data_IF_151129943428
#
_entry.id   IF_151129943428
#
_cell.length_a   1.000
_cell.length_b   1.000
_cell.length_c   1.000
_cell.angle_alpha   90.00
_cell.angle_beta   90.00
_cell.angle_gamma   90.00
#
_symmetry.space_group_name_H-M   'P 1'
#
loop_
_entity.id
_entity.type
_entity.pdbx_description
1 polymer ?
#
# COMPACT_ATOMS: atom_id res chain seq x y z
N UNK A 1 41.47 -14.87 53.09
CA UNK A 1 41.68 -15.98 52.50
C UNK A 1 43.42 -16.06 51.72
N UNK A 2 43.61 -14.97 51.29
CA UNK A 2 45.07 -14.76 50.77
C UNK A 2 46.43 -14.78 51.73
N UNK A 3 46.07 -13.90 53.05
CA UNK A 3 46.76 -14.53 54.12
C UNK A 3 47.92 -15.76 54.74
N UNK A 4 46.46 -16.87 54.85
CA UNK A 4 47.38 -17.95 55.08
C UNK A 4 48.06 -19.21 53.90
N UNK A 5 48.17 -18.61 52.71
CA UNK A 5 48.46 -19.01 51.77
C UNK A 5 50.45 -18.66 51.87
N UNK A 6 50.88 -17.81 52.53
CA UNK A 6 52.14 -17.01 52.09
C UNK A 6 52.55 -17.37 53.64
N UNK A 7 51.53 -17.72 54.64
CA UNK A 7 52.54 -17.97 55.87
C UNK A 7 53.00 -19.31 55.68
N UNK A 8 52.14 -20.69 55.11
CA UNK A 8 52.52 -21.94 55.56
C UNK A 8 53.34 -22.26 53.76
N UNK A 9 53.95 -21.41 53.12
CA UNK A 9 54.52 -21.72 51.81
C UNK A 9 54.21 -22.17 50.71
N UNK A 10 53.28 -22.62 50.36
CA UNK A 10 52.18 -22.94 49.27
C UNK A 10 52.27 -22.15 48.37
N UNK A 11 52.19 -23.02 47.05
CA UNK A 11 52.03 -22.29 45.69
C UNK A 11 51.10 -21.16 45.54
N UNK A 12 50.99 -20.22 45.14
CA UNK A 12 49.34 -19.32 44.65
C UNK A 12 49.11 -20.40 43.63
N UNK A 13 49.85 -20.87 42.87
CA UNK A 13 49.06 -21.72 41.61
C UNK A 13 47.82 -22.33 42.15
N UNK A 14 47.81 -22.83 43.81
CA UNK A 14 46.92 -23.96 44.06
C UNK A 14 45.15 -22.98 44.34
N UNK A 15 45.58 -21.46 44.32
CA UNK A 15 44.31 -20.89 44.20
C UNK A 15 43.78 -20.54 42.91
N UNK A 16 44.01 -20.97 41.60
CA UNK A 16 43.83 -21.05 40.71
C UNK A 16 42.82 -22.33 40.93
N UNK A 17 41.60 -22.50 40.07
CA UNK A 17 40.32 -23.37 39.68
C UNK A 17 41.30 -24.17 38.64
N UNK A 18 41.43 -25.66 39.48
CA UNK A 18 42.22 -26.05 38.30
C UNK A 18 41.21 -27.16 36.96
N UNK A 19 39.89 -26.83 36.84
CA UNK A 19 38.88 -27.51 36.16
C UNK A 19 38.41 -26.60 35.20
N UNK A 20 38.67 -25.15 35.50
CA UNK A 20 38.20 -24.26 34.83
C UNK A 20 39.19 -22.90 34.62
N UNK A 21 39.63 -22.29 33.33
CA UNK A 21 39.87 -20.90 33.02
C UNK A 21 39.30 -19.86 33.54
N UNK A 22 37.92 -19.85 33.55
CA UNK A 22 36.79 -19.22 33.85
C UNK A 22 37.24 -18.55 35.18
N UNK A 23 37.73 -16.66 35.10
CA UNK A 23 37.78 -16.26 36.97
C UNK A 23 36.14 -15.91 37.11
N UNK A 24 36.49 -15.38 38.08
CA UNK A 24 35.06 -14.47 38.75
C UNK A 24 34.73 -13.10 38.34
N UNK A 25 35.90 -12.77 38.39
CA UNK A 25 36.17 -11.27 37.56
C UNK A 25 35.41 -11.58 36.30
N UNK A 26 35.90 -12.40 35.66
CA UNK A 26 35.22 -12.83 34.24
C UNK A 26 34.07 -12.80 34.13
N UNK A 27 32.99 -13.67 34.86
CA UNK A 27 32.27 -13.78 35.24
C UNK A 27 31.15 -12.58 35.50
N UNK A 28 31.78 -11.98 36.37
CA UNK A 28 30.83 -10.74 36.57
C UNK A 28 31.40 -9.77 35.81
N UNK A 29 32.04 -9.82 34.70
CA UNK A 29 32.03 -8.66 34.00
C UNK A 29 31.23 -9.28 32.55
N UNK A 30 30.90 -10.38 32.45
CA UNK A 30 30.31 -11.15 31.27
C UNK A 30 28.41 -10.24 32.02
N UNK A 31 28.46 -10.91 33.34
CA UNK A 31 27.01 -10.45 33.63
C UNK A 31 26.81 -8.62 33.85
N UNK A 32 27.62 -8.35 34.20
CA UNK A 32 27.10 -7.21 34.19
C UNK A 32 27.14 -6.11 32.43
N UNK A 33 28.23 -6.56 31.59
CA UNK A 33 27.86 -6.85 30.20
C UNK A 33 26.08 -6.87 29.58
N UNK A 34 25.50 -8.72 29.94
CA UNK A 34 23.91 -8.70 29.71
C UNK A 34 23.28 -7.91 30.35
N UNK A 35 23.21 -7.07 31.18
CA UNK A 35 22.87 -6.13 32.22
C UNK A 35 22.45 -5.01 31.30
N UNK A 36 23.68 -4.88 30.73
CA UNK A 36 23.84 -3.57 30.22
C UNK A 36 23.43 -3.53 28.62
N UNK A 37 22.90 -4.64 28.04
CA UNK A 37 22.40 -4.84 26.64
C UNK A 37 21.07 -5.15 26.59
N UNK A 38 20.37 -5.57 27.75
CA UNK A 38 18.90 -5.96 28.10
C UNK A 38 18.39 -4.69 27.81
N UNK A 39 18.63 -3.40 28.66
CA UNK A 39 17.82 -1.64 28.44
C UNK A 39 18.06 -1.60 26.78
N UNK A 40 19.09 -1.81 26.18
CA UNK A 40 19.70 -1.48 24.73
C UNK A 40 18.64 -2.51 23.91
N UNK A 41 18.34 -3.70 24.13
CA UNK A 41 17.42 -4.55 23.28
C UNK A 41 16.04 -3.74 23.25
N UNK A 42 15.70 -3.83 24.62
CA UNK A 42 14.42 -3.19 25.12
C UNK A 42 14.00 -1.89 24.31
N UNK A 43 14.45 -1.02 24.36
CA UNK A 43 15.17 0.24 22.99
C UNK A 43 14.74 -0.02 21.93
N UNK A 44 15.47 -0.81 21.07
CA UNK A 44 15.60 -1.71 19.67
C UNK A 44 14.37 -2.16 19.82
N UNK A 45 13.82 -3.09 20.80
CA UNK A 45 12.55 -4.07 20.47
C UNK A 45 11.30 -2.67 20.03
N UNK A 46 11.44 -1.76 21.05
CA UNK A 46 10.39 -0.80 20.76
C UNK A 46 10.39 0.27 20.03
N UNK A 47 12.04 0.59 19.40
CA UNK A 47 11.05 1.15 18.04
C UNK A 47 10.95 -0.02 16.83
N UNK A 48 11.28 -0.87 17.02
CA UNK A 48 10.78 -1.61 15.48
C UNK A 48 9.21 -1.55 16.20
N UNK A 49 8.86 -2.16 16.76
CA UNK A 49 7.01 -1.96 17.71
C UNK A 49 6.92 -0.84 16.95
N UNK A 50 6.90 -0.13 17.34
CA UNK A 50 6.46 1.24 16.89
C UNK A 50 6.24 1.44 15.03
N UNK A 51 7.88 1.52 14.71
CA UNK A 51 7.67 0.74 13.05
C UNK A 51 6.31 -0.15 12.78
N UNK A 52 6.23 -1.11 13.26
CA UNK A 52 5.79 -2.43 12.50
C UNK A 52 3.88 -2.05 12.58
N UNK A 53 3.95 -0.78 13.86
CA UNK A 53 2.63 -0.32 13.94
C UNK A 53 2.40 0.82 12.74
N UNK A 54 2.98 1.43 12.25
CA UNK A 54 3.07 2.58 11.73
C UNK A 54 2.92 2.03 10.29
N UNK A 55 3.71 0.48 9.50
CA UNK A 55 3.54 -0.13 8.57
C UNK A 55 1.86 -0.76 8.60
N UNK A 56 1.93 -1.23 9.53
CA UNK A 56 0.25 -1.68 9.69
C UNK A 56 -1.07 -0.62 9.50
N UNK A 57 -0.74 0.62 10.17
CA UNK A 57 -1.78 1.56 9.61
C UNK A 57 -1.86 1.87 8.44
N UNK A 58 -0.76 2.05 7.67
CA UNK A 58 -0.36 2.28 6.09
C UNK A 58 -1.42 0.99 5.17
N UNK A 59 -0.94 -0.01 5.68
CA UNK A 59 -1.57 -1.69 5.07
C UNK A 59 -3.59 -1.26 5.03
N UNK A 60 -3.47 -0.74 6.55
CA UNK A 60 -5.31 -0.52 6.85
C UNK A 60 -5.82 0.55 6.08
N UNK A 61 -5.26 1.49 5.78
CA UNK A 61 -5.55 2.88 5.25
C UNK A 61 -5.72 2.28 3.51
N UNK A 62 -4.49 1.56 2.63
CA UNK A 62 -4.59 1.34 1.41
C UNK A 62 -5.87 0.43 1.46
N UNK A 63 -6.02 -0.75 2.49
CA UNK A 63 -7.21 -1.33 1.94
C UNK A 63 -8.41 -1.21 2.04
N UNK A 64 -8.59 -0.19 2.95
CA UNK A 64 -9.90 0.60 3.04
C UNK A 64 -10.29 1.04 1.48
N UNK A 65 -9.21 2.00 1.15
CA UNK A 65 -9.57 2.92 0.00
C UNK A 65 -9.77 2.17 -1.06
N UNK A 66 -8.77 0.82 -1.12
CA UNK A 66 -8.90 0.37 -2.13
C UNK A 66 -10.08 -0.67 -2.19
N UNK A 67 -10.45 -1.18 -1.10
CA UNK A 67 -12.01 -1.73 -1.63
C UNK A 67 -13.36 -1.23 -1.94
N UNK A 68 -13.30 0.17 -1.24
CA UNK A 68 -14.06 1.24 -1.72
C UNK A 68 -13.89 1.72 -3.55
N UNK A 69 -13.10 1.67 -4.34
CA UNK A 69 -12.80 1.97 -5.47
C UNK A 69 -12.68 0.60 -6.23
N UNK A 70 -11.88 -0.05 -5.89
CA UNK A 70 -11.96 -1.41 -6.98
C UNK A 70 -13.54 -1.42 -7.58
N UNK A 71 -14.18 -1.85 -6.46
CA UNK A 71 -15.71 -2.39 -7.44
C UNK A 71 -16.23 -1.09 -7.73
N UNK A 72 -16.27 0.29 -7.38
CA UNK A 72 -16.30 1.29 -8.31
C UNK A 72 -15.93 1.26 -9.54
N UNK A 73 -15.04 1.04 -9.67
CA UNK A 73 -13.77 1.22 -11.07
C UNK A 73 -14.74 -0.17 -11.75
N UNK A 74 -15.24 -1.29 -11.35
CA UNK A 74 -15.59 -2.23 -12.22
C UNK A 74 -17.06 -2.20 -12.54
N UNK A 75 -17.62 -1.47 -11.63
CA UNK A 75 -18.99 -1.10 -11.81
C UNK A 75 -19.22 -0.37 -12.96
N UNK A 76 -18.33 1.01 -12.46
CA UNK A 76 -18.30 2.42 -13.54
C UNK A 76 -17.67 1.37 -15.44
N UNK A 77 -16.51 0.77 -15.42
CA UNK A 77 -16.76 -0.06 -16.69
C UNK A 77 -17.51 -0.85 -17.51
N UNK A 78 -18.35 -1.09 -16.53
CA UNK A 78 -19.46 -2.43 -17.10
C UNK A 78 -20.58 -1.25 -17.32
N UNK A 79 -20.78 -0.37 -17.24
CA UNK A 79 -22.10 0.67 -17.13
C UNK A 79 -21.12 1.09 -18.77
N UNK A 80 -20.25 1.97 -19.01
CA UNK A 80 -19.62 2.58 -20.08
C UNK A 80 -19.58 1.06 -20.79
N UNK A 81 -19.62 0.30 -21.01
CA UNK A 81 -19.87 -0.82 -22.30
C UNK A 81 -21.06 -1.38 -22.55
N UNK A 82 -21.84 -1.21 -21.74
CA UNK A 82 -23.48 -1.53 -21.72
C UNK A 82 -23.82 -0.44 -22.57
N UNK A 83 -23.69 0.76 -22.33
CA UNK A 83 -24.70 1.91 -23.09
C UNK A 83 -24.37 2.04 -24.52
N UNK A 84 -22.81 1.28 -25.15
CA UNK A 84 -23.31 1.36 -26.34
C UNK A 84 -23.92 0.59 -27.28
N UNK A 85 -24.45 -0.43 -27.02
CA UNK A 85 -25.37 -1.06 -27.41
C UNK A 85 -26.96 -1.10 -27.38
N UNK A 86 -27.61 0.04 -26.57
CA UNK A 86 -29.32 -0.20 -26.35
C UNK A 86 -29.95 0.99 -25.88
N UNK A 87 -29.51 1.89 -26.51
CA UNK A 87 -29.83 4.17 -26.01
C UNK A 87 -29.79 4.43 -27.24
N UNK A 88 -30.52 5.42 -27.39
CA UNK A 88 -30.56 6.68 -28.63
C UNK A 88 -28.96 7.29 -28.38
N UNK A 89 -28.57 8.06 -29.62
CA UNK A 89 -27.41 8.41 -29.38
C UNK A 89 -27.09 9.91 -28.77
N UNK A 90 -28.37 10.64 -28.49
CA UNK A 90 -28.31 11.68 -27.35
C UNK A 90 -28.53 10.81 -25.83
N UNK A 91 -29.06 10.10 -25.38
CA UNK A 91 -29.09 9.55 -24.62
C UNK A 91 -28.00 8.96 -24.21
N UNK A 92 -26.90 8.64 -24.71
CA UNK A 92 -25.88 7.70 -24.54
C UNK A 92 -24.96 8.75 -23.99
N UNK A 93 -24.73 9.95 -24.93
CA UNK A 93 -24.14 11.07 -25.02
C UNK A 93 -24.32 11.85 -24.05
N UNK A 94 -25.31 11.47 -23.24
CA UNK A 94 -25.91 12.74 -22.11
C UNK A 94 -25.40 11.75 -20.83
N UNK A 95 -25.80 10.34 -20.68
CA UNK A 95 -25.27 9.45 -19.90
C UNK A 95 -23.56 9.48 -19.80
N UNK A 96 -22.70 8.98 -20.94
CA UNK A 96 -20.97 9.22 -20.75
C UNK A 96 -21.01 10.69 -20.50
N UNK A 97 -21.28 11.45 -20.50
CA UNK A 97 -20.55 12.84 -19.63
C UNK A 97 -21.16 13.14 -18.44
N UNK A 98 -22.66 12.44 -17.78
CA UNK A 98 -22.46 12.17 -16.53
C UNK A 98 -21.34 10.98 -16.14
N UNK A 99 -20.74 10.25 -16.69
CA UNK A 99 -19.84 9.21 -16.02
C UNK A 99 -18.53 9.97 -16.25
N UNK A 100 -18.41 10.47 -16.93
CA UNK A 100 -17.00 11.72 -17.33
C UNK A 100 -16.98 12.19 -16.24
N UNK A 101 -18.19 13.08 -15.58
CA UNK A 101 -18.08 13.97 -14.56
C UNK A 101 -17.89 13.69 -12.96
N UNK A 102 -18.67 12.31 -13.00
CA UNK A 102 -18.49 11.64 -11.83
C UNK A 102 -17.00 10.85 -11.74
N UNK A 103 -16.40 10.48 -12.83
CA UNK A 103 -15.26 9.67 -12.84
C UNK A 103 -13.98 10.56 -12.31
N UNK A 104 -14.74 12.41 -12.89
CA UNK A 104 -13.41 13.21 -12.23
C UNK A 104 -13.41 13.69 -10.78
N UNK A 105 -14.60 13.56 -10.21
CA UNK A 105 -14.47 13.76 -8.51
C UNK A 105 -13.64 11.98 -7.99
N UNK A 106 -13.66 11.65 -8.27
CA UNK A 106 -12.96 10.18 -8.12
C UNK A 106 -11.36 10.26 -8.61
N UNK A 107 -11.20 11.53 -9.15
CA UNK A 107 -9.81 11.30 -9.36
C UNK A 107 -8.50 11.76 -7.96
N UNK A 108 -8.88 12.49 -7.12
CA UNK A 108 -8.58 12.98 -5.94
C UNK A 108 -8.20 11.73 -4.85
N UNK A 109 -9.41 10.60 -4.92
CA UNK A 109 -9.22 9.48 -4.40
C UNK A 109 -8.09 8.47 -4.63
N UNK A 110 -8.24 8.49 -5.79
CA UNK A 110 -7.22 7.65 -6.95
C UNK A 110 -5.57 8.34 -6.25
N UNK A 111 -5.41 9.71 -6.74
CA UNK A 111 -4.15 10.26 -6.00
C UNK A 111 -3.79 10.09 -3.96
N UNK A 112 -4.90 9.82 -3.71
CA UNK A 112 -4.75 9.77 -2.05
C UNK A 112 -4.30 8.57 -1.82
N UNK A 113 -4.57 7.03 -3.17
CA UNK A 113 -4.20 6.19 -2.74
C UNK A 113 -2.51 6.00 -3.30
N UNK A 114 -2.06 6.22 -4.23
CA UNK A 114 -1.02 6.53 -4.79
C UNK A 114 -0.19 6.60 -3.89
N UNK A 115 -0.26 8.23 -3.01
CA UNK A 115 -0.01 8.24 -1.90
C UNK A 115 0.60 7.59 -1.02
N UNK A 116 -0.73 7.03 -0.53
CA UNK A 116 -0.45 6.10 0.79
C UNK A 116 0.57 4.80 -0.20
N UNK A 117 0.74 4.95 -1.36
CA UNK A 117 1.17 3.33 -1.79
C UNK A 117 2.30 3.89 -1.93
N UNK A 118 3.34 4.86 -2.23
CA UNK A 118 4.29 5.38 -2.23
C UNK A 118 4.73 5.57 -0.82
N UNK A 119 4.10 6.01 0.29
CA UNK A 119 4.64 5.60 1.61
C UNK A 119 5.05 4.31 2.30
N UNK A 120 4.21 3.56 1.78
CA UNK A 120 4.54 2.25 1.71
C UNK A 120 5.32 1.51 1.33
N UNK A 121 5.73 1.90 0.42
CA UNK A 121 7.34 1.91 -0.86
C UNK A 121 8.41 2.08 0.09
N UNK A 122 8.24 3.43 0.37
CA UNK A 122 9.52 4.22 1.06
C UNK A 122 9.83 3.50 2.91
N UNK A 123 9.00 2.79 3.14
CA UNK A 123 8.64 2.00 4.41
C UNK A 123 9.24 0.40 4.29
N UNK A 124 9.63 0.15 2.73
CA UNK A 124 9.70 -1.06 2.41
C UNK A 124 8.55 -2.71 2.57
N UNK A 125 7.38 -1.94 2.50
CA UNK A 125 5.83 -2.76 3.13
C UNK A 125 5.69 -2.75 1.53
N UNK A 126 5.72 -4.27 0.94
CA UNK A 126 5.36 -4.66 0.00
C UNK A 126 4.29 -5.11 -0.08
N UNK A 127 3.68 -6.25 0.85
CA UNK A 127 2.11 -6.92 0.80
C UNK A 127 1.03 -6.62 1.38
N UNK A 128 0.07 -6.61 0.94
CA UNK A 128 -1.36 -6.21 1.52
C UNK A 128 -2.15 -7.43 1.12
N UNK A 129 -2.11 -8.81 2.58
CA UNK A 129 -2.92 -9.47 2.42
C UNK A 129 -4.64 -9.16 2.56
N UNK A 130 -4.38 -7.29 3.03
CA UNK A 130 -5.82 -7.73 3.04
C UNK A 130 -6.81 -7.25 2.23
N UNK A 131 -6.11 -6.96 1.06
CA UNK A 131 -7.08 -6.54 -0.48
C UNK A 131 -6.50 -7.72 -1.46
N UNK A 132 -7.34 -7.79 -2.23
CA UNK A 132 -7.08 -8.63 -3.54
C UNK A 132 -6.81 -7.41 -5.00
N UNK A 133 -6.83 -5.90 -4.56
CA UNK A 133 -6.38 -4.76 -5.28
C UNK A 133 -5.36 -4.34 -4.74
N UNK A 134 -4.05 -4.69 -6.36
CA UNK A 134 -2.65 -4.20 -5.83
C UNK A 134 -3.17 -2.52 -6.29
N UNK A 135 -1.80 -1.82 -6.30
CA UNK A 135 -1.94 -0.28 -6.88
C UNK A 135 -1.84 -0.43 -8.23
N UNK A 136 -1.01 -1.15 -8.67
CA UNK A 136 -1.30 -1.50 -10.23
C UNK A 136 -2.80 -1.84 -10.83
N UNK A 137 -3.10 -2.62 -10.36
CA UNK A 137 -4.96 -3.28 -11.03
C UNK A 137 -5.51 -1.79 -10.95
N UNK A 138 -5.66 -1.26 -9.75
CA UNK A 138 -6.47 -0.01 -9.56
C UNK A 138 -6.23 1.09 -10.80
N UNK A 139 -4.65 1.09 -10.90
CA UNK A 139 -4.11 1.85 -11.73
C UNK A 139 -4.63 1.76 -13.56
N UNK A 140 -4.42 0.54 -13.83
CA UNK A 140 -4.92 -0.21 -14.71
C UNK A 140 -6.38 0.12 -15.05
N UNK A 141 -7.50 -0.47 -14.20
CA UNK A 141 -8.70 0.04 -14.38
C UNK A 141 -9.09 1.63 -14.59
N UNK A 142 -8.22 2.32 -13.78
CA UNK A 142 -8.75 3.29 -13.98
C UNK A 142 -8.54 4.21 -15.59
N UNK A 143 -7.54 3.91 -16.07
CA UNK A 143 -6.71 4.18 -17.28
C UNK A 143 -7.36 3.38 -18.18
N UNK A 144 -7.86 2.17 -18.33
CA UNK A 144 -9.04 1.40 -19.21
C UNK A 144 -10.36 2.51 -19.27
N UNK A 145 -11.17 2.64 -18.16
CA UNK A 145 -12.28 3.67 -17.89
C UNK A 145 -12.16 4.61 -18.79
N UNK A 146 -11.20 5.36 -18.50
CA UNK A 146 -10.86 6.75 -19.50
C UNK A 146 -11.04 6.20 -20.61
N UNK A 147 -10.05 5.34 -21.24
CA UNK A 147 -9.67 5.19 -22.75
C UNK A 147 -11.24 4.60 -23.45
N UNK A 148 -11.83 3.75 -22.14
CA UNK A 148 -13.35 3.43 -22.69
C UNK A 148 -14.28 4.76 -23.18
N UNK A 149 -14.40 5.25 -22.01
CA UNK A 149 -15.15 6.84 -21.96
C UNK A 149 -15.05 7.41 -23.32
N UNK A 150 -13.82 7.39 -23.71
CA UNK A 150 -13.23 8.57 -24.92
C UNK A 150 -13.65 7.38 -26.47
N UNK A 151 -13.39 6.56 -26.42
CA UNK A 151 -13.43 6.17 -27.34
C UNK A 151 -15.18 5.66 -27.33
N UNK A 152 -16.09 5.70 -26.49
CA UNK A 152 -17.35 5.56 -26.75
C UNK A 152 -17.95 6.76 -27.41
N UNK A 153 -17.45 8.02 -26.60
CA UNK A 153 -17.58 9.03 -27.44
C UNK A 153 -17.24 9.50 -28.51
N UNK A 154 -16.00 9.30 -29.21
CA UNK A 154 -15.38 9.22 -30.06
C UNK A 154 -16.37 8.30 -31.40
N UNK A 155 -16.98 7.46 -31.00
CA UNK A 155 -17.52 6.38 -31.75
C UNK A 155 -19.13 7.34 -31.78
N UNK A 156 -19.74 7.95 -31.14
CA UNK A 156 -21.19 8.51 -31.01
C UNK A 156 -20.82 9.97 -31.95
N UNK A 157 -19.37 10.41 -31.97
CA UNK A 157 -19.75 12.05 -32.26
C UNK A 157 -19.34 11.09 -33.81
N UNK A 158 -18.46 10.13 -34.31
CA UNK A 158 -18.51 9.98 -35.48
C UNK A 158 -19.83 9.14 -36.16
N UNK A 159 -20.90 8.31 -35.26
CA UNK A 159 -22.43 8.40 -35.49
C UNK A 159 -23.33 9.49 -36.44
N UNK A 160 -23.20 10.62 -35.52
CA UNK A 160 -23.66 11.53 -35.64
C UNK A 160 -23.48 12.42 -36.74
N UNK A 161 -21.89 12.61 -36.71
CA UNK A 161 -21.46 12.53 -38.10
C UNK A 161 -21.97 11.90 -39.55
N UNK A 162 -21.57 10.46 -39.83
CA UNK A 162 -22.16 9.69 -40.41
C UNK A 162 -23.85 9.96 -40.56
N UNK A 163 -25.03 10.16 -40.18
CA UNK A 163 -25.38 10.49 -39.87
C UNK A 163 -26.15 12.42 -40.42
N UNK A 164 -25.60 12.73 -40.25
CA UNK A 164 -25.44 14.40 -40.98
C UNK A 164 -24.81 14.51 -42.30
N UNK A 165 -23.81 13.48 -42.28
CA UNK A 165 -23.48 13.75 -43.88
C UNK A 165 -24.40 12.56 -44.86
N UNK A 166 -25.34 11.61 -44.54
CA UNK A 166 -25.85 10.93 -45.02
C UNK A 166 -27.65 11.33 -44.78
N UNK A 167 -27.72 12.82 -44.80
CA UNK A 167 -29.02 13.76 -44.80
C UNK A 167 -30.33 12.92 -44.13
N UNK A 168 -29.56 11.95 -43.25
CA UNK A 168 -30.73 11.76 -42.13
C UNK A 168 -31.12 12.42 -40.82
N UNK A 169 -29.68 13.63 -40.51
CA UNK A 169 -30.12 14.54 -39.57
C UNK A 169 -31.60 15.49 -40.12
N UNK A 170 -32.47 15.26 -40.50
CA UNK A 170 -33.25 16.32 -40.73
C UNK A 170 -33.85 16.94 -38.58
N UNK A 171 -33.22 18.37 -38.68
CA UNK A 171 -33.66 19.23 -37.57
C UNK A 171 -34.68 19.17 -37.42
N UNK A 172 -35.39 18.49 -36.80
CA UNK A 172 -37.02 18.73 -36.20
C UNK A 172 -36.53 20.47 -35.98
N UNK A 173 -36.59 21.30 -36.73
CA UNK A 173 -36.64 22.54 -36.48
C UNK A 173 -38.48 22.55 -36.36
N UNK A 174 -38.73 22.75 -34.99
CA UNK A 174 -40.14 23.08 -34.92
C UNK A 174 -40.69 24.46 -35.50
N UNK A 175 -41.32 24.90 -35.82
CA UNK A 175 -42.29 25.54 -35.77
C UNK A 175 -43.14 25.79 -34.53
#
# INVERSE_FOLDING_TARGET
>A
MQHGFDQHGLDRNLLKNPYTDLTSQFLHRKWQEVLNLIPQRDHQLQQELHKQQQNERLRQAFKEKAEHLGPWLENQLENVLSIGGRATLEQTIGQLKNIQQQSYGYKPKIDELERIHQQMQENFVFDNTGTRYSMESLRVGWESLMTSINRVISECENQVRKLFFNGKYKLSLNN
#
